data_IF_305791868503
#
_entry.id   IF_305791868503
#
_cell.length_a   1.000
_cell.length_b   1.000
_cell.length_c   1.000
_cell.angle_alpha   90.00
_cell.angle_beta   90.00
_cell.angle_gamma   90.00
#
_symmetry.space_group_name_H-M   'P 1'
#
loop_
_entity.id
_entity.type
_entity.pdbx_description
1 polymer ?
#
# COMPACT_ATOMS: atom_id res chain seq x y z
N UNK A 1 -15.52 26.83 10.28
CA UNK A 1 -15.74 26.70 8.78
C UNK A 1 -15.68 25.37 8.73
N UNK A 2 -16.87 24.45 8.25
CA UNK A 2 -16.86 23.18 7.27
C UNK A 2 -15.89 22.71 6.92
N UNK A 3 -15.70 21.49 8.04
CA UNK A 3 -15.22 20.41 7.04
C UNK A 3 -15.80 19.28 7.10
N UNK A 4 -16.97 19.36 7.76
CA UNK A 4 -17.98 18.44 8.17
C UNK A 4 -19.50 18.42 6.68
N UNK A 5 -18.51 17.57 5.46
CA UNK A 5 -20.03 17.63 4.76
C UNK A 5 -19.26 16.06 4.14
N UNK A 6 -18.94 15.33 4.61
CA UNK A 6 -18.52 13.42 4.18
C UNK A 6 -20.12 13.29 3.82
N UNK A 7 -20.71 13.89 2.51
CA UNK A 7 -21.72 12.81 1.76
C UNK A 7 -20.81 13.17 0.20
N UNK A 8 -20.53 11.90 -0.02
CA UNK A 8 -19.79 11.43 -1.69
C UNK A 8 -18.27 12.51 -1.82
N UNK A 9 -17.44 12.97 -0.78
CA UNK A 9 -15.92 13.51 -1.36
C UNK A 9 -14.59 12.23 -0.64
N UNK A 10 -14.13 12.21 -2.32
CA UNK A 10 -12.66 11.19 -1.79
C UNK A 10 -12.05 11.89 -0.18
N UNK A 11 -11.30 10.99 0.19
CA UNK A 11 -10.38 11.71 1.32
C UNK A 11 -9.24 12.27 0.60
N UNK A 12 -8.45 13.25 1.29
CA UNK A 12 -7.46 13.83 0.94
C UNK A 12 -5.65 13.05 0.71
N UNK A 13 -6.26 11.71 1.81
CA UNK A 13 -5.35 10.68 1.45
C UNK A 13 -5.15 9.66 0.28
N UNK A 14 -6.67 9.60 -0.20
CA UNK A 14 -6.90 8.67 -1.31
C UNK A 14 -6.34 9.40 -2.20
N UNK A 15 -7.02 10.75 -2.63
CA UNK A 15 -6.21 11.94 -3.90
C UNK A 15 -5.24 11.59 -3.94
N UNK A 16 -4.35 11.77 -2.93
CA UNK A 16 -2.71 11.62 -2.89
C UNK A 16 -2.70 10.32 -3.11
N UNK A 17 -3.14 9.59 -3.38
CA UNK A 17 -2.37 8.00 -3.21
C UNK A 17 -2.91 7.91 -4.63
N UNK A 18 -4.60 8.06 -5.13
CA UNK A 18 -4.52 7.42 -6.68
C UNK A 18 -3.46 8.64 -7.66
N UNK A 19 -2.87 10.24 -7.10
CA UNK A 19 -1.68 10.65 -7.62
C UNK A 19 -0.60 10.08 -7.90
N UNK A 20 -0.56 9.32 -6.30
CA UNK A 20 0.55 8.71 -6.46
C UNK A 20 1.09 7.64 -7.50
N UNK A 21 -0.15 7.20 -7.58
CA UNK A 21 -0.13 5.75 -8.77
C UNK A 21 -0.14 5.95 -10.31
N UNK A 22 -0.47 7.02 -10.71
CA UNK A 22 -0.86 8.01 -11.72
C UNK A 22 0.80 8.45 -12.01
N UNK A 23 2.04 8.87 -10.88
CA UNK A 23 3.03 9.22 -11.19
C UNK A 23 4.17 8.10 -11.65
N UNK A 24 3.56 7.07 -10.75
CA UNK A 24 4.35 5.82 -10.81
C UNK A 24 4.58 4.82 -12.48
N UNK A 25 3.20 5.40 -12.82
CA UNK A 25 2.61 4.80 -13.96
C UNK A 25 3.56 5.60 -15.41
N UNK A 26 3.18 6.82 -14.98
CA UNK A 26 4.24 8.20 -16.27
C UNK A 26 5.54 7.75 -15.68
N UNK A 27 6.51 7.02 -14.91
CA UNK A 27 7.30 6.61 -15.02
C UNK A 27 8.34 7.59 -13.80
N UNK A 28 7.18 8.83 -13.39
CA UNK A 28 7.98 9.70 -11.83
C UNK A 28 8.01 9.39 -10.87
N UNK A 29 8.81 8.91 -10.47
CA UNK A 29 9.14 7.93 -9.02
C UNK A 29 9.46 8.72 -8.03
N UNK A 30 10.10 10.02 -8.59
CA UNK A 30 10.27 10.90 -7.29
C UNK A 30 8.93 11.70 -6.85
N UNK A 31 7.94 12.08 -7.62
CA UNK A 31 6.99 12.35 -7.79
C UNK A 31 5.69 11.61 -6.99
N UNK A 32 6.00 10.29 -7.26
CA UNK A 32 5.13 9.35 -6.53
C UNK A 32 5.46 9.13 -5.50
N UNK A 33 6.18 9.05 -4.69
CA UNK A 33 6.94 9.04 -3.63
C UNK A 33 6.73 10.50 -2.38
N UNK A 34 6.44 11.49 -2.96
CA UNK A 34 6.20 12.84 -2.66
C UNK A 34 4.58 12.57 -2.70
N UNK A 35 4.02 11.82 -3.60
CA UNK A 35 2.36 12.07 -3.25
C UNK A 35 1.93 10.99 -2.46
N UNK A 36 2.85 9.48 -2.23
CA UNK A 36 2.91 8.51 -1.27
C UNK A 36 2.96 8.85 0.23
N UNK A 37 3.91 9.68 0.26
CA UNK A 37 4.17 10.63 1.90
C UNK A 37 2.80 11.63 2.12
N UNK A 38 2.64 12.22 1.05
CA UNK A 38 1.26 12.97 1.55
C UNK A 38 0.10 12.50 2.04
N UNK A 39 -0.73 11.34 1.34
CA UNK A 39 -1.65 10.30 1.46
C UNK A 39 -1.03 9.57 2.91
N UNK A 40 0.03 9.49 3.45
CA UNK A 40 0.18 8.71 4.70
C UNK A 40 0.12 9.83 5.61
N UNK A 41 0.59 11.30 5.32
CA UNK A 41 0.00 12.63 6.51
C UNK A 41 -1.31 12.47 6.64
N UNK A 42 -1.68 12.33 5.57
CA UNK A 42 -3.55 12.54 5.46
C UNK A 42 -4.40 11.11 5.69
N UNK A 43 -3.77 10.26 5.68
CA UNK A 43 -4.81 9.38 6.18
C UNK A 43 -5.54 8.70 7.46
N UNK A 44 -5.11 10.24 8.61
CA UNK A 44 -6.04 10.72 9.42
C UNK A 44 -6.91 9.88 10.54
N UNK A 45 -5.92 8.97 11.52
CA UNK A 45 -6.82 8.23 12.39
C UNK A 45 -7.10 6.78 11.98
N UNK A 46 -7.78 6.58 10.53
CA UNK A 46 -7.96 5.32 9.85
C UNK A 46 -6.67 4.35 9.74
N UNK A 47 -7.32 3.18 10.45
CA UNK A 47 -5.61 2.36 10.38
C UNK A 47 -6.05 1.85 9.19
N UNK A 48 -6.86 1.58 8.44
CA UNK A 48 -7.75 0.92 6.77
C UNK A 48 -6.91 1.55 5.46
N UNK A 49 -6.94 3.45 5.83
CA UNK A 49 -6.59 3.95 4.85
C UNK A 49 -5.06 4.37 4.97
N UNK A 50 -4.56 4.45 6.75
CA UNK A 50 -3.07 4.50 6.84
C UNK A 50 -2.49 2.93 6.16
N UNK A 51 -3.14 1.80 6.18
CA UNK A 51 -2.53 0.58 5.60
C UNK A 51 -2.27 0.96 3.99
N UNK A 52 -3.43 1.46 3.17
CA UNK A 52 -3.37 1.55 1.78
C UNK A 52 -2.59 2.84 1.48
N UNK A 53 -2.29 3.80 2.17
CA UNK A 53 -0.94 4.66 2.28
C UNK A 53 0.35 4.13 2.32
N UNK A 54 0.51 3.40 3.35
CA UNK A 54 1.55 2.80 3.16
C UNK A 54 2.26 1.72 2.23
N UNK A 55 0.96 0.96 1.78
CA UNK A 55 1.10 0.14 0.68
C UNK A 55 1.92 1.28 -0.48
N UNK A 56 0.95 2.08 -0.69
CA UNK A 56 1.06 2.99 -2.20
C UNK A 56 2.93 3.68 -2.04
N UNK A 57 3.08 3.62 -0.60
CA UNK A 57 4.81 4.58 -0.37
C UNK A 57 5.70 3.24 -0.78
N UNK A 58 5.44 2.11 -0.21
CA UNK A 58 6.20 0.90 -0.34
C UNK A 58 6.10 0.47 -1.87
N UNK A 59 5.50 0.89 -2.78
CA UNK A 59 5.48 0.69 -3.91
C UNK A 59 6.23 1.86 -4.61
N UNK A 60 5.67 2.96 -4.48
CA UNK A 60 6.56 4.21 -4.70
C UNK A 60 8.29 4.02 -4.47
N UNK A 61 8.32 3.58 -3.58
CA UNK A 61 9.74 3.81 -2.96
C UNK A 61 10.84 2.68 -3.52
N UNK A 62 10.43 1.49 -4.67
CA UNK A 62 10.97 0.87 -5.44
C UNK A 62 11.85 0.45 -4.40
N UNK A 63 13.35 0.26 -5.14
CA UNK A 63 14.40 -0.48 -4.53
C UNK A 63 14.85 0.06 -3.15
N UNK A 64 13.63 1.43 -2.41
CA UNK A 64 14.60 1.84 -1.48
C UNK A 64 14.29 0.93 -0.40
N UNK A 65 15.27 0.45 1.43
CA UNK A 65 15.27 -0.13 1.97
C UNK A 65 13.84 0.08 3.20
N UNK A 66 13.43 1.69 2.88
CA UNK A 66 11.81 1.91 3.85
C UNK A 66 10.85 1.06 3.29
N UNK A 67 11.24 0.44 2.12
CA UNK A 67 9.72 0.04 1.17
C UNK A 67 9.35 -0.99 1.44
N UNK A 68 10.19 -2.15 1.78
CA UNK A 68 9.85 -3.40 3.09
C UNK A 68 9.16 -2.90 4.49
N UNK A 69 9.73 -2.22 5.36
CA UNK A 69 8.75 -1.70 6.40
C UNK A 69 7.35 -0.87 6.23
N UNK A 70 7.61 -0.51 5.09
CA UNK A 70 6.26 0.06 4.58
C UNK A 70 4.83 -1.01 4.28
N UNK A 71 5.25 -2.08 3.79
CA UNK A 71 4.79 -3.29 3.13
C UNK A 71 4.27 -4.16 4.59
N UNK A 72 5.25 -4.16 5.61
CA UNK A 72 5.07 -4.84 6.58
C UNK A 72 3.72 -4.30 7.55
N UNK A 73 4.43 -3.05 7.38
CA UNK A 73 3.34 -2.03 8.47
C UNK A 73 2.03 -1.95 7.97
N UNK A 74 1.79 -2.25 6.83
CA UNK A 74 0.81 -2.00 5.67
C UNK A 74 -0.05 -3.73 6.06
N UNK A 75 0.32 -5.04 6.03
CA UNK A 75 -0.01 -5.96 6.61
C UNK A 75 -0.43 -6.19 7.96
N UNK A 76 0.43 -5.56 9.12
CA UNK A 76 0.09 -5.56 9.80
C UNK A 76 -1.14 -5.11 10.67
N UNK A 77 -1.59 -4.06 9.91
CA UNK A 77 -2.62 -2.98 9.50
C UNK A 77 -3.56 -4.12 9.30
N UNK A 78 -3.79 -4.64 8.07
CA UNK A 78 -4.59 -4.89 7.26
C UNK A 78 -4.98 -6.07 8.50
N UNK A 79 -3.74 -7.13 8.93
CA UNK A 79 -4.55 -7.98 9.30
C UNK A 79 -4.89 -8.04 10.85
N UNK A 80 -4.72 -6.70 11.80
CA UNK A 80 -5.78 -6.22 12.80
C UNK A 80 -6.99 -5.98 12.68
N UNK A 81 -7.02 -5.62 11.25
CA UNK A 81 -8.58 -4.89 10.70
C UNK A 81 -9.25 -6.41 9.85
N UNK A 82 -8.42 -7.30 10.02
CA UNK A 82 -9.12 -8.54 9.43
C UNK A 82 -9.38 -8.17 7.62
N UNK A 83 -9.22 -7.32 7.46
CA UNK A 83 -9.38 -7.20 5.62
C UNK A 83 -8.42 -8.06 4.80
N UNK A 84 -8.79 -9.19 4.86
CA UNK A 84 -8.09 -10.14 3.82
C UNK A 84 -7.72 -10.15 2.51
N UNK A 85 -8.55 -9.63 1.87
CA UNK A 85 -8.64 -8.99 0.40
C UNK A 85 -7.10 -8.20 -0.15
N UNK A 86 -7.45 -6.90 0.90
CA UNK A 86 -5.90 -6.27 1.46
C UNK A 86 -4.90 -6.57 1.48
N UNK A 87 -5.03 -7.84 2.44
CA UNK A 87 -3.89 -8.98 2.99
C UNK A 87 -3.19 -8.86 1.69
N UNK A 88 -4.24 -9.85 1.29
CA UNK A 88 -3.57 -10.64 -0.30
C UNK A 88 -2.94 -9.63 -1.26
N UNK A 89 -4.02 -8.54 -1.50
CA UNK A 89 -2.77 -7.22 -2.29
C UNK A 89 -1.66 -6.72 -1.95
N UNK A 90 -1.39 -6.81 -0.15
CA UNK A 90 -0.54 -6.24 -0.25
C UNK A 90 0.96 -7.46 -0.26
N UNK A 91 0.64 -8.57 -0.28
CA UNK A 91 1.23 -9.73 -0.30
C UNK A 91 1.90 -9.57 -1.79
N UNK A 92 0.89 -9.37 -2.83
CA UNK A 92 1.13 -10.13 -4.18
C UNK A 92 2.19 -8.19 -4.84
N UNK A 93 1.46 -7.22 -3.87
CA UNK A 93 2.19 -5.99 -4.40
C UNK A 93 3.89 -6.11 -3.60
N UNK A 94 4.10 -6.57 -2.74
CA UNK A 94 5.53 -7.18 -2.01
C UNK A 94 6.06 -8.37 -3.14
N UNK A 95 5.29 -9.13 -3.31
CA UNK A 95 5.58 -9.83 -4.36
C UNK A 95 6.63 -9.53 -5.99
N UNK A 96 5.83 -8.76 -6.20
CA UNK A 96 5.94 -8.03 -7.71
C UNK A 96 7.53 -6.66 -7.20
N UNK A 97 7.90 -6.13 -5.97
CA UNK A 97 8.78 -5.43 -5.92
C UNK A 97 9.88 -6.54 -5.01
N UNK A 98 10.00 -7.73 -4.48
CA UNK A 98 10.95 -8.56 -4.48
C UNK A 98 11.40 -8.98 -5.84
N UNK A 99 10.52 -9.91 -6.82
CA UNK A 99 10.90 -9.69 -8.05
C UNK A 99 11.37 -8.70 -9.08
N UNK A 100 11.50 -7.53 -8.84
CA UNK A 100 12.26 -6.59 -9.36
C UNK A 100 13.63 -6.48 -9.05
N UNK A 101 13.41 -7.04 -7.37
CA UNK A 101 14.82 -6.82 -6.83
C UNK A 101 15.66 -8.09 -7.35
N UNK A 102 15.06 -8.98 -7.95
CA UNK A 102 16.08 -10.31 -8.42
C UNK A 102 15.66 -11.86 -7.17
N UNK A 103 14.90 -11.06 -6.07
CA UNK A 103 15.04 -11.86 -4.96
C UNK A 103 13.49 -12.92 -4.90
N UNK A 104 13.95 -13.92 -5.84
CA UNK A 104 12.82 -14.58 -6.35
C UNK A 104 12.26 -15.80 -5.49
N UNK A 105 12.72 -16.05 -4.17
CA UNK A 105 12.93 -17.01 -3.14
C UNK A 105 12.08 -16.13 -2.58
N UNK A 106 12.29 -14.94 -2.04
CA UNK A 106 11.28 -13.74 -1.49
C UNK A 106 9.72 -13.55 -2.16
N UNK A 107 10.08 -13.45 -3.51
CA UNK A 107 8.73 -13.37 -4.20
C UNK A 107 7.85 -14.67 -4.08
N UNK A 108 8.51 -16.04 -4.20
CA UNK A 108 7.55 -17.26 -3.89
C UNK A 108 7.18 -17.32 -2.33
N UNK A 109 7.67 -17.06 -1.42
CA UNK A 109 7.27 -16.78 -0.25
C UNK A 109 5.93 -15.96 -0.17
N UNK A 110 6.22 -14.35 -0.70
CA UNK A 110 5.25 -13.80 -0.50
C UNK A 110 3.45 -14.09 -1.37
N UNK A 111 3.95 -15.01 -2.45
CA UNK A 111 2.44 -15.95 -3.25
C UNK A 111 2.20 -16.48 -2.39
N UNK A 112 3.00 -17.81 -1.78
CA UNK A 112 2.32 -18.46 -1.14
C UNK A 112 1.75 -17.78 0.20
N UNK A 113 2.50 -17.05 1.16
CA UNK A 113 1.28 -16.23 1.82
C UNK A 113 -0.02 -15.73 1.51
N UNK A 114 -0.29 -15.00 0.26
CA UNK A 114 -0.84 -14.35 -0.64
C UNK A 114 -1.88 -15.66 -0.50
N UNK A 115 -1.79 -16.28 -1.32
CA UNK A 115 -2.41 -18.23 -1.11
C UNK A 115 -3.10 -18.57 -0.41
N UNK A 116 -2.34 -18.26 1.25
CA UNK A 116 -2.82 -18.58 2.15
C UNK A 116 -3.90 -18.79 2.60
N UNK A 117 -4.12 -16.77 2.71
CA UNK A 117 -4.82 -15.98 3.01
C UNK A 117 -6.27 -16.32 1.98
N UNK A 118 -5.93 -16.60 0.83
CA UNK A 118 -6.99 -16.66 -0.15
C UNK A 118 -8.19 -17.77 0.33
N UNK A 119 -6.88 -18.97 0.77
CA UNK A 119 -7.39 -20.03 0.97
C UNK A 119 -8.86 -20.01 2.41
N UNK A 120 -8.45 -18.68 3.04
CA UNK A 120 -9.26 -18.39 4.05
C UNK A 120 -10.20 -18.31 3.88
N UNK A 121 -10.52 -17.42 2.49
CA UNK A 121 -11.83 -16.76 2.30
C UNK A 121 -13.35 -17.33 2.09
N UNK A 122 -13.21 -18.99 2.07
CA UNK A 122 -14.94 -19.52 2.16
C UNK A 122 -15.08 -19.27 1.16
#
# INVERSE_FOLDING_TARGET
DEALNMADGFSLSESWRTSSEAALALGDREGAVTRARRALEHAGGDDADRALALRALAGALGEHPEAEACFARALSLFVRLGRKAEQIATYEAWAAHEARLGAHDRHAELLQEASRVRGTLG
#
